data_IF_108286008935
#
_entry.id   IF_108286008935
#
_cell.length_a   1.000
_cell.length_b   1.000
_cell.length_c   1.000
_cell.angle_alpha   90.00
_cell.angle_beta   90.00
_cell.angle_gamma   90.00
#
_symmetry.space_group_name_H-M   'P 1'
#
loop_
_entity.id
_entity.type
_entity.pdbx_description
1 polymer ?
#
# COMPACT_ATOMS: atom_id res chain seq x y z
N UNK A 1 -5.43 3.49 43.16
CA UNK A 1 -5.41 3.80 41.69
C UNK A 1 -4.02 2.73 40.94
N UNK A 2 -4.39 1.35 40.33
CA UNK A 2 -3.36 0.67 39.72
C UNK A 2 -2.19 1.23 38.43
N UNK A 3 -1.25 1.43 38.46
CA UNK A 3 -0.80 1.40 37.62
C UNK A 3 -0.64 1.23 36.33
N UNK A 4 -1.02 1.76 35.44
CA UNK A 4 -0.98 1.04 33.70
C UNK A 4 -0.08 0.43 33.70
N UNK A 5 0.30 -1.30 33.73
CA UNK A 5 1.26 -2.09 32.94
C UNK A 5 2.22 -0.79 31.78
N UNK A 6 2.72 -1.15 31.48
CA UNK A 6 3.96 -0.37 30.17
C UNK A 6 3.61 -1.50 29.40
N UNK A 7 2.64 -1.26 28.53
CA UNK A 7 2.97 -2.10 27.55
C UNK A 7 4.20 -2.22 27.06
N UNK A 8 5.22 -3.22 26.62
CA UNK A 8 6.46 -3.46 26.31
C UNK A 8 6.31 -3.07 24.71
N UNK A 9 7.06 -2.79 24.17
CA UNK A 9 6.97 -2.46 23.05
C UNK A 9 7.22 -3.72 22.15
N UNK A 10 6.51 -4.47 21.03
CA UNK A 10 6.84 -5.63 20.51
C UNK A 10 8.06 -5.25 20.13
N UNK A 11 9.04 -6.54 20.30
CA UNK A 11 10.29 -6.40 19.61
C UNK A 11 10.51 -6.35 17.71
N UNK A 12 11.29 -5.61 17.00
CA UNK A 12 11.29 -5.98 16.08
C UNK A 12 12.47 -6.97 15.30
N UNK A 13 12.86 -7.00 14.37
CA UNK A 13 13.43 -8.51 13.89
C UNK A 13 15.15 -7.69 13.99
N UNK A 14 16.10 -8.87 14.71
CA UNK A 14 17.18 -8.23 14.43
C UNK A 14 17.69 -8.31 13.41
N UNK A 15 19.07 -7.38 13.08
CA UNK A 15 19.86 -7.57 11.26
C UNK A 15 19.71 -8.53 10.58
N UNK A 16 20.15 -9.81 11.12
CA UNK A 16 20.08 -10.85 10.43
C UNK A 16 19.04 -11.41 9.67
N UNK A 17 17.84 -11.23 10.47
CA UNK A 17 16.35 -11.47 9.90
C UNK A 17 15.92 -10.60 8.52
N UNK A 18 16.24 -9.32 9.33
CA UNK A 18 16.04 -8.58 8.57
C UNK A 18 16.68 -8.80 6.65
N UNK A 19 18.14 -9.00 6.62
CA UNK A 19 18.65 -9.28 5.45
C UNK A 19 18.29 -10.18 4.90
N UNK A 20 17.81 -11.71 5.55
CA UNK A 20 17.36 -12.69 5.15
C UNK A 20 15.60 -12.18 4.52
N UNK A 21 15.22 -11.90 5.33
CA UNK A 21 13.94 -11.43 4.76
C UNK A 21 13.82 -10.64 3.18
N UNK A 22 14.63 -9.41 3.43
CA UNK A 22 14.87 -8.64 2.02
C UNK A 22 15.23 -9.46 1.13
N UNK A 23 16.08 -10.80 1.14
CA UNK A 23 16.79 -10.88 -0.24
C UNK A 23 15.99 -12.07 -0.29
N UNK A 24 15.01 -12.43 0.55
CA UNK A 24 13.61 -13.80 -0.26
C UNK A 24 12.82 -13.08 -0.66
N UNK A 25 12.59 -11.87 -0.42
CA UNK A 25 11.34 -11.23 -1.12
C UNK A 25 12.01 -11.04 -2.35
N UNK A 26 13.07 -10.05 -2.38
CA UNK A 26 13.31 -9.34 -3.66
C UNK A 26 13.92 -10.36 -4.84
N UNK A 27 14.41 -11.79 -4.40
CA UNK A 27 14.79 -12.75 -5.55
C UNK A 27 13.66 -13.52 -5.58
N UNK A 28 12.39 -13.49 -4.76
CA UNK A 28 10.75 -13.80 -5.25
C UNK A 28 10.36 -12.57 -6.34
N UNK A 29 10.53 -11.06 -6.17
CA UNK A 29 10.22 -10.47 -6.86
C UNK A 29 10.47 -10.13 -8.22
N UNK A 30 11.65 -10.43 -8.45
CA UNK A 30 12.59 -10.32 -9.88
C UNK A 30 11.98 -11.19 -10.57
N UNK A 31 11.26 -12.50 -10.12
CA UNK A 31 10.63 -13.61 -10.87
C UNK A 31 8.97 -13.64 -11.19
N UNK A 32 8.56 -13.18 -10.24
CA UNK A 32 7.28 -12.51 -9.99
C UNK A 32 6.41 -11.37 -10.15
N UNK A 33 7.20 -10.25 -10.14
CA UNK A 33 6.44 -8.60 -9.91
C UNK A 33 5.82 -8.94 -10.99
N UNK A 34 4.69 -7.99 -10.94
CA UNK A 34 3.43 -7.64 -11.92
C UNK A 34 4.28 -6.90 -12.80
N UNK A 35 3.71 -6.65 -14.05
CA UNK A 35 4.15 -5.86 -14.92
C UNK A 35 2.99 -4.58 -14.91
N UNK A 36 3.32 -3.64 -14.29
CA UNK A 36 2.04 -2.89 -14.08
C UNK A 36 2.72 -1.51 -15.03
N UNK A 37 1.83 -0.59 -15.61
CA UNK A 37 2.25 0.84 -16.71
C UNK A 37 2.68 1.78 -15.28
N UNK A 38 1.90 1.94 -14.52
CA UNK A 38 2.30 2.99 -13.15
C UNK A 38 3.79 2.20 -12.14
N UNK A 39 4.43 1.84 -12.94
CA UNK A 39 6.06 0.87 -12.10
C UNK A 39 6.74 1.39 -13.47
N UNK A 40 6.61 1.63 -14.38
CA UNK A 40 7.34 2.04 -15.43
C UNK A 40 8.10 3.84 -15.82
N UNK A 41 7.48 4.25 -14.42
CA UNK A 41 7.22 5.94 -14.62
C UNK A 41 7.73 6.40 -13.39
N UNK A 42 8.55 7.34 -13.18
CA UNK A 42 9.12 7.81 -11.93
C UNK A 42 8.13 9.17 -11.71
N UNK A 43 7.27 9.52 -12.56
CA UNK A 43 6.17 10.55 -12.48
C UNK A 43 5.30 11.27 -11.49
N UNK A 44 5.90 11.96 -10.30
CA UNK A 44 5.02 11.76 -9.04
C UNK A 44 3.19 11.97 -9.34
N UNK A 45 3.04 12.94 -10.55
CA UNK A 45 1.28 12.25 -11.12
C UNK A 45 0.90 10.81 -11.55
N UNK A 46 1.53 10.22 -12.09
CA UNK A 46 1.44 9.21 -12.35
C UNK A 46 0.91 8.23 -11.42
N UNK A 47 1.96 8.68 -10.44
CA UNK A 47 2.05 7.70 -9.27
C UNK A 47 1.05 7.90 -8.75
N UNK A 48 0.78 9.50 -8.17
CA UNK A 48 -0.35 9.66 -7.41
C UNK A 48 -1.67 9.10 -8.22
N UNK A 49 -1.98 9.13 -9.58
CA UNK A 49 -3.03 8.65 -10.01
C UNK A 49 -3.46 7.50 -10.18
N UNK A 50 -2.16 6.59 -9.87
CA UNK A 50 -2.28 4.77 -9.43
C UNK A 50 -2.98 4.56 -8.32
N UNK A 51 -2.06 5.30 -7.65
CA UNK A 51 -2.44 4.92 -6.46
C UNK A 51 -3.82 5.28 -5.61
N UNK A 52 -4.45 6.51 -6.13
CA UNK A 52 -5.91 7.24 -5.59
C UNK A 52 -6.39 5.97 -6.46
N UNK A 53 -6.45 5.85 -7.57
CA UNK A 53 -7.32 4.94 -8.70
C UNK A 53 -7.67 3.26 -7.77
N UNK A 54 -6.15 2.86 -7.22
CA UNK A 54 -6.13 1.62 -6.47
C UNK A 54 -6.66 1.58 -5.38
N UNK A 55 -7.50 2.96 -4.84
CA UNK A 55 -7.81 2.83 -3.20
C UNK A 55 -9.45 1.83 -3.41
N UNK A 56 -9.25 0.92 -2.74
CA UNK A 56 -10.25 -0.34 -2.57
C UNK A 56 -10.98 -0.62 -4.04
N UNK A 57 -9.80 -0.65 -5.52
CA UNK A 57 -10.30 -1.15 -6.22
C UNK A 57 -9.54 -2.16 -7.22
N UNK A 58 -9.71 -3.10 -7.62
CA UNK A 58 -8.72 -4.39 -8.23
C UNK A 58 -8.04 -3.29 -9.35
N UNK A 59 -6.72 -4.30 -9.66
CA UNK A 59 -5.77 -3.63 -10.62
C UNK A 59 -6.34 -3.92 -12.10
N UNK A 60 -6.97 -5.06 -12.33
CA UNK A 60 -7.86 -4.79 -13.31
C UNK A 60 -8.68 -4.20 -14.11
N UNK A 61 -9.50 -3.56 -13.38
CA UNK A 61 -10.50 -2.37 -13.65
C UNK A 61 -9.92 -0.79 -13.73
N UNK A 62 -8.27 -1.02 -12.79
CA UNK A 62 -7.46 0.24 -13.22
C UNK A 62 -6.69 0.48 -14.17
N UNK A 63 -6.44 -0.94 -14.64
CA UNK A 63 -5.52 -0.45 -15.90
C UNK A 63 -6.17 0.46 -17.24
N UNK A 64 -7.34 -0.08 -17.53
CA UNK A 64 -7.50 0.67 -18.93
C UNK A 64 -8.20 2.10 -18.16
N UNK A 65 -8.80 2.02 -17.30
CA UNK A 65 -8.64 3.73 -16.52
C UNK A 65 -7.87 4.27 -16.59
N UNK A 66 -6.91 3.63 -16.38
CA UNK A 66 -5.48 4.63 -15.96
C UNK A 66 -4.73 4.96 -17.10
N UNK A 67 -4.80 4.12 -18.07
CA UNK A 67 -4.95 4.84 -19.25
C UNK A 67 -5.39 5.69 -20.16
N UNK A 68 -6.50 5.55 -20.05
CA UNK A 68 -8.19 6.42 -20.34
C UNK A 68 -7.51 8.04 -19.99
N UNK A 69 -7.07 8.18 -18.26
CA UNK A 69 -7.07 8.87 -17.62
C UNK A 69 -6.10 10.24 -18.19
N UNK A 70 -5.30 8.86 -18.12
CA UNK A 70 -3.66 10.17 -18.62
C UNK A 70 -3.82 10.48 -20.00
N UNK A 71 -4.11 9.66 -20.82
CA UNK A 71 -4.74 10.49 -22.67
C UNK A 71 -5.23 11.87 -22.44
N UNK A 72 -6.11 11.51 -21.28
CA UNK A 72 -7.25 13.17 -21.26
C UNK A 72 -6.58 14.06 -20.01
N UNK A 73 -5.88 13.55 -19.21
CA UNK A 73 -5.38 14.29 -18.31
C UNK A 73 -3.89 14.41 -17.99
N UNK A 74 -3.03 14.60 -18.81
CA UNK A 74 -1.43 14.32 -19.19
C UNK A 74 -0.88 15.14 -17.84
N UNK A 75 -1.38 15.83 -17.42
CA UNK A 75 -0.74 16.89 -16.25
C UNK A 75 -1.39 16.84 -15.15
N UNK A 76 -0.80 17.58 -14.19
CA UNK A 76 -1.76 18.18 -13.06
C UNK A 76 -2.38 19.88 -13.72
N UNK A 77 -1.65 20.41 -14.25
CA UNK A 77 -2.52 21.58 -14.83
C UNK A 77 -3.47 21.29 -15.76
N UNK A 78 -3.40 19.95 -16.82
CA UNK A 78 -4.48 19.96 -17.62
C UNK A 78 -5.43 19.43 -16.34
N UNK A 79 -5.22 18.52 -15.74
CA UNK A 79 -6.38 17.93 -14.31
C UNK A 79 -6.83 19.64 -13.61
N UNK A 80 -6.24 20.06 -13.09
CA UNK A 80 -6.59 21.22 -11.97
C UNK A 80 -7.18 22.07 -13.08
N UNK A 81 -7.03 22.39 -14.38
CA UNK A 81 -8.02 22.74 -15.09
C UNK A 81 -9.28 22.60 -15.74
N UNK A 82 -9.45 21.20 -15.37
CA UNK A 82 -10.95 20.48 -16.51
C UNK A 82 -12.10 21.04 -15.09
N UNK A 83 -13.46 21.03 -16.15
CA UNK A 83 -14.41 21.05 -15.39
C UNK A 83 -14.90 20.03 -14.52
N UNK A 84 -15.15 20.33 -13.13
CA UNK A 84 -14.89 19.01 -12.08
C UNK A 84 -16.51 17.83 -12.67
N UNK A 85 -17.07 18.49 -13.40
CA UNK A 85 -18.33 17.16 -13.62
C UNK A 85 -17.44 16.37 -14.22
N UNK A 86 -16.94 16.63 -15.62
CA UNK A 86 -16.47 15.73 -16.65
C UNK A 86 -15.11 15.02 -16.23
N UNK A 87 -14.25 15.58 -14.73
CA UNK A 87 -13.21 14.87 -14.36
C UNK A 87 -13.91 13.56 -14.11
N UNK A 88 -15.29 13.98 -12.58
CA UNK A 88 -16.19 13.01 -11.89
C UNK A 88 -16.47 12.13 -13.29
N UNK A 89 -16.92 12.07 -14.29
CA UNK A 89 -17.46 11.48 -15.52
C UNK A 89 -16.41 10.55 -16.03
N UNK A 90 -15.78 10.69 -16.48
CA UNK A 90 -14.46 10.04 -16.68
C UNK A 90 -13.59 8.95 -15.82
N UNK A 91 -14.18 9.33 -14.47
CA UNK A 91 -13.47 8.25 -13.45
C UNK A 91 -14.73 7.06 -13.51
N UNK A 92 -15.68 7.27 -13.57
CA UNK A 92 -16.65 6.19 -14.42
C UNK A 92 -15.97 4.96 -14.88
N UNK A 93 -16.24 3.33 -14.15
CA UNK A 93 -16.86 3.40 -13.14
C UNK A 93 -16.34 2.86 -12.03
N UNK A 94 -15.01 3.57 -12.13
CA UNK A 94 -14.40 2.80 -10.67
C UNK A 94 -14.85 3.13 -9.31
N UNK A 95 -16.01 3.60 -8.88
CA UNK A 95 -16.87 4.27 -8.15
C UNK A 95 -15.89 4.63 -6.81
N UNK A 96 -16.67 5.24 -5.92
CA UNK A 96 -16.08 6.14 -5.14
C UNK A 96 -15.60 7.69 -5.35
N UNK A 97 -16.83 8.18 -6.11
CA UNK A 97 -16.44 9.67 -6.51
C UNK A 97 -15.78 10.88 -6.00
N UNK A 98 -15.47 10.38 -4.50
CA UNK A 98 -14.95 11.16 -3.78
C UNK A 98 -13.41 11.15 -4.05
N UNK A 99 -12.90 10.49 -4.58
CA UNK A 99 -11.16 10.08 -5.10
C UNK A 99 -10.99 11.50 -6.17
N UNK A 100 -11.60 11.54 -7.10
CA UNK A 100 -11.62 11.87 -8.77
C UNK A 100 -11.54 13.78 -7.92
N UNK A 101 -12.34 14.04 -7.18
CA UNK A 101 -12.37 15.44 -6.40
C UNK A 101 -11.20 15.54 -6.03
N UNK A 102 -10.69 14.47 -5.12
CA UNK A 102 -9.41 14.81 -4.19
C UNK A 102 -8.40 14.97 -5.11
N UNK A 103 -8.17 13.87 -6.24
CA UNK A 103 -7.48 13.88 -6.80
C UNK A 103 -7.22 15.18 -7.83
N UNK A 104 -8.18 15.75 -8.18
CA UNK A 104 -8.13 17.16 -8.68
C UNK A 104 -7.94 18.36 -7.75
N UNK A 105 -8.44 18.25 -6.42
CA UNK A 105 -8.01 19.03 -5.25
C UNK A 105 -6.13 18.97 -5.35
N UNK A 106 -5.91 17.98 -4.84
CA UNK A 106 -4.16 18.07 -4.87
C UNK A 106 -3.60 18.88 -6.09
N UNK A 107 -4.19 17.95 -7.68
CA UNK A 107 -3.64 19.26 -8.30
C UNK A 107 -3.46 20.58 -8.68
N UNK A 108 -4.75 20.52 -8.43
CA UNK A 108 -5.11 22.26 -7.94
C UNK A 108 -4.45 23.02 -7.21
N UNK A 109 -4.21 22.47 -6.06
CA UNK A 109 -3.21 22.88 -4.81
C UNK A 109 -1.62 22.41 -5.21
N UNK A 110 -0.97 22.13 -6.18
CA UNK A 110 0.04 21.77 -6.91
C UNK A 110 0.79 22.84 -7.60
N UNK A 111 -0.58 23.10 -8.37
CA UNK A 111 -0.49 24.16 -9.53
C UNK A 111 -0.56 25.40 -8.75
N UNK A 112 -0.80 25.48 -7.73
CA UNK A 112 -0.74 26.74 -7.12
C UNK A 112 0.17 27.29 -6.29
N UNK A 113 0.66 25.96 -5.65
CA UNK A 113 1.58 26.39 -4.52
C UNK A 113 3.28 25.96 -5.05
N UNK A 114 3.33 24.60 -5.55
CA UNK A 114 4.08 23.80 -5.82
C UNK A 114 4.95 23.90 -7.48
N UNK A 115 4.18 24.86 -8.49
CA UNK A 115 4.69 24.98 -9.42
C UNK A 115 4.55 23.57 -10.45
N UNK A 116 3.04 23.23 -10.20
CA UNK A 116 2.51 21.82 -11.07
C UNK A 116 3.19 20.21 -10.47
N UNK A 117 4.32 20.62 -9.66
CA UNK A 117 4.37 19.21 -8.93
C UNK A 117 4.28 19.17 -7.64
N UNK A 118 4.39 17.62 -7.31
CA UNK A 118 4.21 17.19 -5.79
C UNK A 118 5.54 17.44 -5.36
N UNK A 119 5.42 17.36 -4.08
CA UNK A 119 7.08 17.98 -3.22
C UNK A 119 7.21 16.32 -2.68
N UNK A 120 7.96 16.37 -2.40
CA UNK A 120 8.92 14.85 -2.00
C UNK A 120 9.05 15.04 -0.58
N UNK A 121 8.48 15.70 0.33
CA UNK A 121 8.97 15.99 1.74
C UNK A 121 7.18 15.61 2.39
N UNK A 122 7.49 14.73 3.29
CA UNK A 122 6.53 13.53 4.23
C UNK A 122 5.16 14.84 4.60
N UNK A 123 5.73 15.65 5.47
CA UNK A 123 4.69 16.59 6.36
C UNK A 123 4.11 17.34 5.19
N UNK A 124 4.98 18.17 4.05
CA UNK A 124 4.18 18.44 2.95
C UNK A 124 2.75 17.81 2.59
N UNK A 125 3.22 16.33 1.94
CA UNK A 125 2.70 15.82 1.24
C UNK A 125 1.05 14.91 2.08
N UNK A 126 1.65 14.96 3.69
CA UNK A 126 -0.08 14.79 4.64
C UNK A 126 -0.38 15.80 4.83
N UNK A 127 -0.40 17.02 4.08
CA UNK A 127 -1.41 18.22 4.20
C UNK A 127 -2.17 18.22 3.36
N UNK A 128 -1.94 17.42 2.06
CA UNK A 128 -2.94 17.45 0.58
C UNK A 128 -4.12 16.40 1.34
N UNK A 129 -5.33 17.04 0.99
CA UNK A 129 -6.91 16.20 1.45
C UNK A 129 -6.44 14.92 0.41
N UNK A 130 -6.88 13.98 1.49
CA UNK A 130 -7.07 12.47 0.81
C UNK A 130 -5.30 11.74 0.34
N UNK A 131 -4.09 12.54 0.86
CA UNK A 131 -3.04 11.86 1.12
C UNK A 131 -2.63 11.44 2.01
N UNK A 132 -2.93 9.97 2.67
CA UNK A 132 -2.43 9.15 3.76
C UNK A 132 -0.89 9.03 4.01
N UNK A 133 -0.76 8.06 5.11
CA UNK A 133 0.92 8.00 5.02
C UNK A 133 1.23 7.07 4.25
N UNK A 134 0.39 6.18 4.20
CA UNK A 134 0.28 5.22 2.95
C UNK A 134 0.92 6.04 1.21
N UNK A 135 0.25 6.47 0.92
CA UNK A 135 0.38 7.50 -0.12
C UNK A 135 1.65 7.88 0.14
N UNK A 136 1.57 8.93 1.07
CA UNK A 136 2.72 9.49 0.80
C UNK A 136 4.10 8.68 0.72
N UNK A 137 4.24 7.37 1.51
CA UNK A 137 5.53 6.69 1.68
C UNK A 137 5.48 6.16 -0.14
N UNK A 138 4.40 5.84 -0.38
CA UNK A 138 3.88 5.30 -1.69
C UNK A 138 4.93 6.20 -2.85
N UNK A 139 4.40 7.87 -2.99
CA UNK A 139 4.94 8.62 -3.97
C UNK A 139 6.49 9.05 -3.81
N UNK A 140 6.65 8.98 -2.44
CA UNK A 140 8.44 9.04 -1.81
C UNK A 140 9.24 7.86 -2.45
N UNK A 141 8.81 6.63 -1.89
CA UNK A 141 9.31 5.54 -3.01
C UNK A 141 9.39 4.95 -4.21
N UNK A 142 8.44 5.25 -4.77
CA UNK A 142 7.74 5.11 -5.94
C UNK A 142 8.48 6.34 -7.14
N UNK A 143 8.19 7.74 -6.75
CA UNK A 143 8.69 8.53 -7.41
C UNK A 143 9.73 9.08 -7.64
N UNK A 144 10.35 9.38 -6.11
CA UNK A 144 11.60 10.47 -5.30
C UNK A 144 12.51 8.91 -5.45
N UNK A 145 12.34 7.39 -5.48
CA UNK A 145 13.22 6.86 -4.72
C UNK A 145 13.89 7.21 -3.71
N UNK A 146 12.92 7.57 -2.66
CA UNK A 146 13.64 8.00 -1.47
C UNK A 146 13.15 6.87 -0.45
N UNK A 147 14.02 6.46 0.96
CA UNK A 147 13.57 5.84 1.49
C UNK A 147 12.00 6.07 2.54
N UNK A 148 11.37 5.65 2.24
CA UNK A 148 10.07 5.50 2.52
C UNK A 148 9.33 3.98 2.75
N UNK A 149 8.95 4.13 3.74
CA UNK A 149 7.94 2.83 4.11
C UNK A 149 6.39 3.15 3.73
N UNK A 150 5.85 1.44 3.43
CA UNK A 150 4.24 2.23 3.11
C UNK A 150 3.78 0.51 3.88
N UNK A 151 2.61 1.01 4.20
CA UNK A 151 1.66 0.21 4.94
C UNK A 151 0.35 -0.32 4.57
N UNK A 152 0.15 -0.39 3.54
CA UNK A 152 -1.22 -1.28 3.05
C UNK A 152 -2.16 -2.35 3.85
N UNK A 153 -3.30 -3.03 3.68
CA UNK A 153 -3.60 -3.98 4.24
C UNK A 153 -2.66 -5.43 3.53
N UNK A 154 -2.03 -5.39 2.47
CA UNK A 154 -1.84 -6.62 2.05
C UNK A 154 -0.17 -6.57 2.83
N UNK A 155 0.39 -5.34 2.89
CA UNK A 155 1.82 -5.53 3.66
C UNK A 155 1.51 -5.88 4.92
N UNK A 156 0.69 -5.17 5.57
CA UNK A 156 0.33 -5.40 7.13
C UNK A 156 0.12 -6.87 7.44
N UNK A 157 -0.69 -7.32 6.50
CA UNK A 157 -1.09 -9.14 6.37
C UNK A 157 0.61 -9.74 6.37
N UNK A 158 0.80 -9.48 5.61
CA UNK A 158 2.55 -10.09 5.44
C UNK A 158 3.50 -9.96 6.56
N UNK A 159 3.54 -8.55 7.16
CA UNK A 159 4.08 -8.52 7.92
C UNK A 159 3.74 -8.97 9.50
N UNK A 160 2.29 -8.76 9.60
CA UNK A 160 1.69 -9.53 10.60
C UNK A 160 1.97 -11.01 10.86
N UNK A 161 1.99 -11.54 9.56
CA UNK A 161 2.23 -13.05 9.74
C UNK A 161 3.41 -13.80 9.79
N UNK A 162 4.13 -12.96 8.83
CA UNK A 162 5.47 -13.49 9.17
C UNK A 162 6.29 -12.88 10.57
N UNK A 163 6.27 -12.08 10.88
CA UNK A 163 7.00 -11.56 12.14
C UNK A 163 6.47 -11.23 13.44
N UNK A 164 5.04 -11.22 13.63
CA UNK A 164 4.34 -11.16 14.76
C UNK A 164 3.32 -12.58 15.40
N UNK A 165 2.04 -12.84 14.56
CA UNK A 165 1.34 -14.17 14.30
C UNK A 165 0.65 -13.92 15.96
N UNK A 166 0.69 -12.87 16.61
CA UNK A 166 0.14 -13.48 17.83
C UNK A 166 -0.52 -11.92 18.32
N UNK A 167 -2.07 -12.15 18.84
CA UNK A 167 -2.82 -10.69 18.61
C UNK A 167 -3.28 -10.17 17.91
N UNK A 168 -4.47 -9.31 18.12
CA UNK A 168 -5.35 -8.58 17.15
C UNK A 168 -4.96 -7.64 16.23
N UNK A 169 -4.58 -7.99 14.62
CA UNK A 169 -4.12 -7.52 13.70
C UNK A 169 -4.74 -5.99 13.37
N UNK A 170 -5.84 -5.87 14.05
CA UNK A 170 -6.38 -4.70 13.91
C UNK A 170 -6.68 -3.46 14.89
N UNK A 171 -6.06 -4.04 15.92
CA UNK A 171 -5.82 -3.14 17.17
C UNK A 171 -4.89 -1.75 16.86
N UNK A 172 -5.10 -0.37 17.10
CA UNK A 172 -3.84 0.64 16.90
C UNK A 172 -2.93 0.42 17.55
N UNK A 173 -2.74 -0.16 18.38
CA UNK A 173 -1.01 -0.68 18.93
C UNK A 173 -0.46 -1.50 17.99
N UNK A 174 -1.04 -2.74 17.27
CA UNK A 174 -0.48 -3.55 16.27
C UNK A 174 -0.08 -2.74 15.39
N UNK A 175 -1.04 -1.89 14.73
CA UNK A 175 -1.03 -0.95 13.06
C UNK A 175 0.40 0.03 13.79
N UNK A 176 0.41 0.60 14.67
CA UNK A 176 1.44 1.45 14.75
C UNK A 176 2.77 0.52 14.91
N UNK A 177 2.59 -0.87 15.26
CA UNK A 177 3.87 -2.06 15.83
C UNK A 177 4.41 -2.35 13.77
N UNK A 178 3.54 -2.20 13.01
CA UNK A 178 3.57 -3.06 11.60
C UNK A 178 3.79 -1.80 10.97
N UNK A 179 3.49 -0.66 11.59
CA UNK A 179 4.63 0.68 11.02
C UNK A 179 5.81 0.62 10.89
N UNK A 180 6.28 0.72 12.46
CA UNK A 180 7.63 0.39 12.76
C UNK A 180 8.64 -0.43 12.34
N UNK A 181 7.87 -1.72 12.28
CA UNK A 181 8.28 -3.01 11.57
C UNK A 181 8.61 -2.43 9.61
N UNK A 182 7.70 -2.13 9.09
CA UNK A 182 7.22 -1.85 8.00
C UNK A 182 9.06 -0.77 7.33
N UNK A 183 9.31 0.60 8.25
CA UNK A 183 10.24 1.37 8.28
C UNK A 183 11.64 0.69 8.75
N UNK A 184 11.47 -0.18 9.91
CA UNK A 184 12.62 -1.30 9.93
C UNK A 184 13.22 -1.83 8.34
N UNK A 185 12.26 -2.44 8.03
CA UNK A 185 12.19 -3.52 7.01
C UNK A 185 12.38 -2.67 5.83
N UNK A 186 12.81 -1.53 5.48
CA UNK A 186 12.39 -1.02 4.09
C UNK A 186 14.58 -0.67 4.27
N UNK A 187 14.65 -1.64 2.29
CA UNK A 187 16.52 -1.14 2.66
C UNK A 187 17.17 0.24 2.55
N UNK A 188 17.62 0.23 2.39
CA UNK A 188 18.65 1.70 1.97
C UNK A 188 19.13 1.65 0.49
N UNK A 189 18.86 0.75 -0.57
CA UNK A 189 18.76 0.62 -1.77
C UNK A 189 17.38 -0.49 -2.41
N UNK A 190 17.33 -0.18 -3.50
CA UNK A 190 16.22 -0.92 -3.99
C UNK A 190 14.82 -0.79 -2.98
N UNK A 191 14.73 0.50 -2.98
CA UNK A 191 13.43 0.63 -2.21
C UNK A 191 11.91 0.67 -2.97
N UNK A 192 12.30 1.01 -3.99
CA UNK A 192 11.26 0.34 -4.93
C UNK A 192 10.71 -0.70 -5.30
N UNK A 193 11.79 -1.30 -5.43
CA UNK A 193 11.42 -3.03 -5.61
C UNK A 193 10.91 -3.85 -4.48
N UNK A 194 11.37 -3.13 -3.31
CA UNK A 194 11.50 -3.70 -1.92
C UNK A 194 9.57 -3.68 -1.79
N UNK A 195 9.41 -2.26 -1.54
CA UNK A 195 7.90 -2.08 -1.31
C UNK A 195 6.87 -2.72 -2.29
N UNK A 196 7.32 -2.46 -3.83
CA UNK A 196 6.51 -3.52 -4.80
C UNK A 196 6.20 -4.31 -4.96
N UNK A 197 7.79 -5.30 -4.06
CA UNK A 197 7.62 -7.06 -3.56
C UNK A 197 7.04 -6.92 -2.47
N UNK A 198 6.85 -6.26 -1.49
CA UNK A 198 5.94 -6.01 -0.38
C UNK A 198 4.51 -6.27 -0.74
N UNK A 199 4.02 -5.32 -1.67
CA UNK A 199 2.76 -5.37 -2.12
C UNK A 199 2.19 -6.63 -3.02
N UNK A 200 2.93 -6.79 -4.11
CA UNK A 200 2.82 -8.18 -4.74
C UNK A 200 2.96 -9.57 -4.22
N UNK A 201 4.05 -9.89 -3.05
CA UNK A 201 3.65 -10.85 -2.36
C UNK A 201 2.55 -10.91 -1.40
N UNK A 202 1.99 -9.80 -1.41
CA UNK A 202 0.91 -10.06 -0.28
C UNK A 202 -0.94 -10.34 -0.95
N UNK A 203 -0.28 -9.75 -2.09
CA UNK A 203 -1.86 -10.07 -3.35
C UNK A 203 -1.28 -11.39 -3.97
N UNK A 204 -0.41 -11.60 -4.16
CA UNK A 204 -0.16 -13.12 -5.19
C UNK A 204 0.26 -14.89 -4.07
N UNK A 205 0.54 -14.45 -3.07
CA UNK A 205 1.51 -15.50 -2.16
C UNK A 205 0.68 -15.42 -0.80
N UNK A 206 1.05 -14.48 0.02
CA UNK A 206 0.21 -14.59 1.58
C UNK A 206 -1.27 -13.80 1.50
N UNK A 207 -1.96 -13.74 0.07
CA UNK A 207 -3.36 -13.60 0.18
C UNK A 207 -3.65 -13.73 1.47
N UNK A 208 -5.13 -13.11 1.92
CA UNK A 208 -6.39 -12.99 2.81
C UNK A 208 -6.88 -14.36 3.14
N UNK A 209 -7.15 -15.15 2.18
CA UNK A 209 -8.14 -16.32 2.58
C UNK A 209 -7.04 -17.51 1.84
N UNK A 210 -6.57 -18.88 2.21
CA UNK A 210 -5.84 -19.54 1.29
C UNK A 210 -4.30 -18.94 1.01
N UNK A 211 -3.62 -18.45 1.66
CA UNK A 211 -2.31 -17.91 1.05
C UNK A 211 -1.46 -19.43 0.78
N UNK A 212 -0.69 -19.19 0.08
CA UNK A 212 -0.05 -20.13 -0.54
C UNK A 212 1.68 -20.56 0.22
N UNK A 213 1.25 -21.07 1.13
CA UNK A 213 2.40 -21.55 2.09
C UNK A 213 3.15 -22.38 1.67
N UNK A 214 2.90 -23.42 1.23
CA UNK A 214 3.75 -24.50 0.43
C UNK A 214 4.73 -24.12 -0.31
N UNK A 215 4.36 -22.86 -1.32
CA UNK A 215 5.40 -22.61 -2.05
C UNK A 215 6.01 -20.83 -1.57
N UNK A 216 5.77 -20.93 -0.75
CA UNK A 216 6.15 -19.54 -0.11
C UNK A 216 7.66 -19.43 0.31
N UNK A 217 8.84 -18.46 0.05
CA UNK A 217 9.70 -18.08 0.05
C UNK A 217 10.31 -18.34 1.64
N UNK A 218 9.07 -17.16 2.43
CA UNK A 218 9.14 -16.87 4.03
C UNK A 218 8.77 -18.10 4.75
N UNK A 219 8.38 -19.61 4.76
CA UNK A 219 7.65 -20.48 4.88
C UNK A 219 8.62 -21.20 6.07
N UNK A 220 9.89 -20.93 6.24
CA UNK A 220 10.78 -21.49 7.29
C UNK A 220 11.36 -20.49 8.64
N UNK A 221 11.04 -19.30 8.01
CA UNK A 221 11.13 -18.24 8.67
C UNK A 221 9.92 -17.35 9.63
N UNK A 222 8.55 -17.37 9.04
CA UNK A 222 7.05 -17.26 8.90
C UNK A 222 6.60 -17.58 10.53
N UNK A 223 6.21 -16.92 11.26
CA UNK A 223 5.96 -17.08 12.92
C UNK A 223 4.32 -17.51 12.91
N UNK A 224 3.64 -17.50 11.44
CA UNK A 224 2.42 -17.99 11.21
C UNK A 224 2.29 -19.48 10.56
N UNK A 225 3.14 -19.76 10.31
CA UNK A 225 3.50 -21.00 9.61
C UNK A 225 3.19 -22.13 10.39
N UNK A 226 2.51 -23.61 10.42
CA UNK A 226 1.83 -23.43 9.21
C UNK A 226 0.36 -22.33 9.56
N UNK A 227 -0.37 -21.78 8.92
CA UNK A 227 -1.57 -21.08 8.72
C UNK A 227 -2.29 -21.64 8.60
N UNK A 228 -3.53 -21.87 9.46
CA UNK A 228 -4.61 -22.42 9.46
C UNK A 228 -5.32 -21.21 9.95
N UNK A 229 -6.15 -21.13 8.88
CA UNK A 229 -7.29 -19.71 8.95
C UNK A 229 -8.45 -20.25 9.71
N UNK A 230 -8.31 -19.30 10.74
CA UNK A 230 -9.75 -19.16 11.92
C UNK A 230 -10.92 -20.06 11.00
N UNK A 231 -11.27 -21.13 11.09
CA UNK A 231 -12.99 -21.82 10.77
C UNK A 231 -13.45 -20.97 10.88
N UNK A 232 -14.21 -19.86 10.13
CA UNK A 232 -15.46 -19.28 10.47
C UNK A 232 -16.91 -19.85 10.33
N UNK A 233 -16.95 -20.15 11.84
CA UNK A 233 -18.58 -20.73 12.15
C UNK A 233 -19.62 -19.54 11.92
N UNK A 234 -19.85 -19.79 10.26
CA UNK A 234 -21.29 -19.04 10.38
C UNK A 234 -22.43 -19.89 10.63
N UNK A 235 -22.98 -19.76 12.07
CA UNK A 235 -23.92 -20.71 12.42
C UNK A 235 -24.98 -20.18 11.40
N UNK A 236 -25.29 -21.15 10.29
CA UNK A 236 -26.71 -21.57 9.94
C UNK A 236 -27.81 -21.43 10.96
N UNK A 237 -28.53 -20.31 11.62
CA UNK A 237 -29.47 -20.01 12.23
C UNK A 237 -30.56 -20.59 11.12
N UNK A 238 -30.40 -21.50 11.21
CA UNK A 238 -32.11 -21.99 10.62
C UNK A 238 -33.10 -21.34 11.51
N UNK A 239 -34.02 -20.30 10.53
CA UNK A 239 -35.53 -20.05 11.54
C UNK A 239 -36.39 -21.39 10.46
N UNK A 240 -36.25 -22.14 11.26
CA UNK A 240 -37.73 -22.93 11.25
C UNK A 240 -39.10 -21.94 11.97
N UNK A 241 -40.33 -22.30 11.42
CA UNK A 241 -41.42 -21.91 12.02
C UNK A 241 -42.39 -21.66 11.17
#
# INVERSE_FOLDING_TARGET
MPLKKNARALPVPPPPERRRFRRRLLTWYRRHGRDLPWRKTDDPYHILVSEIMLQQTQVDRVLPKYAEWLLKYPSMDVLAAAPEREVTETWYPLGYNIRPRRLQSIARESVAKYGSQLPSDEATLLTFKGIGAYTAGAIRSFAFRERAAILDTNVARVLFRVFVAKGDPKSHAMRRHLWTLSETLVPMRHVFDFNQALMDFGAMICVARNPKCLICPMKKSCRAYPFDAPISHRGHSGHGG
#
